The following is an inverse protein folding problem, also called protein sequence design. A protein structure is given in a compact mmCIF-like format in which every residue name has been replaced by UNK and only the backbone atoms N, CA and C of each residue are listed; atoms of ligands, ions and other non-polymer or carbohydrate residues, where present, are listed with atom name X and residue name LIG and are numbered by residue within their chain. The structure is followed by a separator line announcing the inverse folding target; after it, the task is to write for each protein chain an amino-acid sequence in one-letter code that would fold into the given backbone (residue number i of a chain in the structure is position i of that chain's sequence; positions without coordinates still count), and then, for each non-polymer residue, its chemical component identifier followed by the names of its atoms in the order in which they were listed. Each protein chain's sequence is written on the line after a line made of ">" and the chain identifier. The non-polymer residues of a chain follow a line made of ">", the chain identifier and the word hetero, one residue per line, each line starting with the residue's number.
data_IF_797500270433
#
_entry.id   IF_797500270433
#
_cell.length_a   1.000
_cell.length_b   1.000
_cell.length_c   1.000
_cell.angle_alpha   90.00
_cell.angle_beta   90.00
_cell.angle_gamma   90.00
#
_symmetry.space_group_name_H-M   'P 1'
#
loop_
_entity.id
_entity.type
_entity.pdbx_description
1 polymer ?
#
# COMPACT_ATOMS: atom_id res chain seq x y z
N UNK A 1 88.20 38.28 19.87
CA UNK A 1 87.79 38.06 21.37
C UNK A 1 86.53 38.72 21.26
N UNK A 2 85.55 38.23 21.99
CA UNK A 2 83.89 37.96 22.12
C UNK A 2 83.28 36.66 22.15
N UNK A 3 83.28 35.95 22.74
CA UNK A 3 82.31 34.86 22.53
C UNK A 3 80.70 35.00 22.18
N UNK A 4 79.92 34.24 21.57
CA UNK A 4 79.05 33.92 21.30
C UNK A 4 78.08 33.32 21.46
N UNK A 5 77.24 33.01 22.81
CA UNK A 5 76.62 31.63 22.89
C UNK A 5 75.38 31.47 22.20
N UNK A 6 75.11 30.15 22.06
CA UNK A 6 74.19 29.63 21.38
C UNK A 6 72.52 29.89 22.20
N UNK A 7 71.52 30.23 21.59
CA UNK A 7 70.25 30.11 22.26
C UNK A 7 69.50 28.93 21.97
N UNK A 8 69.14 28.52 23.01
CA UNK A 8 68.55 27.07 22.84
C UNK A 8 67.09 27.47 22.08
N UNK A 9 66.55 27.04 21.41
CA UNK A 9 65.10 26.80 21.15
C UNK A 9 64.55 25.95 21.79
N UNK A 10 63.54 25.94 22.25
CA UNK A 10 62.38 25.58 23.04
C UNK A 10 61.52 25.26 22.33
N UNK A 11 61.64 23.55 21.34
CA UNK A 11 60.10 22.79 20.56
C UNK A 11 58.97 22.66 21.49
N UNK A 12 58.09 23.53 21.20
CA UNK A 12 56.78 23.01 21.71
C UNK A 12 55.57 22.18 20.98
N UNK A 13 56.33 21.23 21.05
CA UNK A 13 54.89 19.99 20.57
C UNK A 13 53.59 20.85 20.59
N UNK A 14 53.06 21.07 19.72
CA UNK A 14 51.69 21.24 19.64
C UNK A 14 51.26 19.89 19.00
N UNK A 15 50.22 18.58 19.98
CA UNK A 15 49.42 17.97 20.04
C UNK A 15 48.24 18.24 19.48
N UNK A 16 48.03 17.68 18.09
CA UNK A 16 46.98 17.82 17.20
C UNK A 16 46.09 16.17 17.61
N UNK A 17 45.15 16.46 18.51
CA UNK A 17 44.27 16.14 18.90
C UNK A 17 43.70 15.42 17.20
N UNK A 18 43.89 14.68 16.47
CA UNK A 18 42.81 14.14 15.42
C UNK A 18 41.47 13.46 15.92
N UNK A 19 40.34 14.07 16.40
CA UNK A 19 39.06 13.58 16.99
C UNK A 19 38.63 12.82 15.27
N UNK A 20 39.03 11.74 15.29
CA UNK A 20 38.45 10.83 14.36
C UNK A 20 36.75 10.68 15.21
N UNK A 21 35.99 11.55 14.45
CA UNK A 21 34.51 11.38 14.31
C UNK A 21 34.24 9.95 13.75
N UNK A 22 34.06 8.71 14.28
CA UNK A 22 33.07 7.64 13.67
C UNK A 22 32.03 8.12 13.11
N UNK A 23 31.89 7.65 11.96
CA UNK A 23 30.48 8.00 11.32
C UNK A 23 29.76 7.37 12.38
N UNK A 24 28.51 8.19 12.99
CA UNK A 24 27.13 7.60 13.79
C UNK A 24 26.79 6.23 12.34
N UNK A 25 26.67 4.90 12.93
CA UNK A 25 26.29 3.70 12.41
C UNK A 25 24.79 4.08 11.73
N UNK A 26 24.42 4.30 10.36
CA UNK A 26 23.40 4.22 9.49
C UNK A 26 22.55 2.96 9.96
N UNK A 27 23.29 1.71 10.11
CA UNK A 27 22.89 0.53 10.53
C UNK A 27 22.19 0.42 12.08
N UNK A 28 22.56 1.21 12.95
CA UNK A 28 21.31 1.15 14.28
C UNK A 28 20.67 1.54 14.36
N UNK A 29 20.57 2.83 13.62
CA UNK A 29 18.94 3.59 13.16
C UNK A 29 18.26 3.15 12.51
N UNK A 30 18.42 2.03 11.45
CA UNK A 30 17.40 1.44 11.20
C UNK A 30 16.66 -0.30 11.72
N UNK A 31 17.86 -0.98 11.77
CA UNK A 31 17.90 -1.77 13.21
C UNK A 31 16.38 -1.39 13.98
N UNK A 32 16.24 -0.36 14.66
CA UNK A 32 15.49 0.40 15.83
C UNK A 32 13.99 0.20 15.02
N UNK A 33 14.34 0.69 14.35
CA UNK A 33 12.60 0.93 13.10
C UNK A 33 11.95 -0.51 12.24
N UNK A 34 12.89 -1.22 12.30
CA UNK A 34 12.41 -2.28 11.32
C UNK A 34 10.81 -2.97 12.10
N UNK A 35 10.60 -3.53 11.15
CA UNK A 35 9.02 -4.06 11.65
C UNK A 35 9.16 -5.44 12.56
N UNK A 36 8.70 -4.93 14.04
CA UNK A 36 9.18 -5.92 15.18
C UNK A 36 8.25 -7.07 15.17
N UNK A 37 6.91 -7.27 14.66
CA UNK A 37 5.82 -8.09 14.31
C UNK A 37 6.28 -9.14 12.99
N UNK A 38 6.62 -10.70 13.52
CA UNK A 38 6.88 -11.34 12.26
C UNK A 38 5.24 -11.98 11.89
N UNK A 39 5.02 -11.06 10.72
CA UNK A 39 3.59 -11.16 9.78
C UNK A 39 3.85 -12.84 9.03
N UNK A 40 2.73 -13.28 9.35
CA UNK A 40 2.66 -14.90 8.91
C UNK A 40 2.79 -14.32 6.97
N UNK A 41 3.23 -15.14 6.74
CA UNK A 41 3.58 -15.45 4.84
C UNK A 41 2.59 -16.46 4.59
N UNK A 42 1.33 -16.55 4.21
CA UNK A 42 0.28 -17.76 3.95
C UNK A 42 0.52 -17.57 2.29
N UNK A 43 0.96 -18.98 1.82
CA UNK A 43 0.70 -19.58 0.12
C UNK A 43 -0.32 -19.46 -0.47
N UNK A 44 -0.82 -18.64 -1.20
CA UNK A 44 -2.35 -18.79 -1.77
C UNK A 44 -2.53 -20.12 -3.06
N UNK A 45 -1.25 -20.33 -3.37
CA UNK A 45 -0.75 -20.95 -4.72
C UNK A 45 0.56 -21.56 -4.59
N UNK A 46 1.73 -22.85 -5.76
CA UNK A 46 2.45 -22.96 -5.20
C UNK A 46 3.42 -22.12 -5.77
N UNK A 47 3.21 -20.74 -6.50
CA UNK A 47 3.88 -19.56 -6.88
C UNK A 47 3.72 -18.25 -6.01
N UNK A 48 2.45 -18.28 -5.47
CA UNK A 48 1.65 -17.03 -4.79
C UNK A 48 1.53 -17.04 -3.26
N UNK A 49 2.15 -15.79 -2.54
CA UNK A 49 2.02 -15.88 -1.11
C UNK A 49 1.52 -14.25 -1.04
N UNK A 50 0.49 -14.41 0.03
CA UNK A 50 0.56 -13.02 0.71
C UNK A 50 1.20 -12.61 2.46
N UNK A 51 1.24 -11.29 2.79
CA UNK A 51 0.92 -11.16 3.84
C UNK A 51 0.22 -10.47 4.37
N UNK A 52 -0.43 -10.82 5.25
CA UNK A 52 -1.87 -10.04 5.90
C UNK A 52 -1.66 -9.07 6.56
N UNK A 53 -1.87 -7.52 6.00
CA UNK A 53 -1.65 -6.65 7.07
C UNK A 53 -2.35 -6.50 8.38
N UNK A 54 -2.63 -5.97 9.12
CA UNK A 54 -3.88 -5.47 10.60
C UNK A 54 -4.80 -4.75 9.73
N UNK A 55 -5.99 -4.89 10.27
CA UNK A 55 -7.24 -4.16 9.61
C UNK A 55 -7.16 -2.57 10.55
N UNK A 56 -6.30 -2.58 11.32
CA UNK A 56 -6.48 -1.55 12.28
C UNK A 56 -5.92 -0.42 11.67
N UNK A 57 -6.25 0.79 11.89
CA UNK A 57 -5.34 2.28 11.59
C UNK A 57 -3.73 2.36 11.68
N UNK A 58 -3.38 2.87 11.11
CA UNK A 58 -2.24 3.23 11.54
C UNK A 58 -1.47 3.43 13.12
N UNK A 59 -0.96 2.85 13.48
CA UNK A 59 -0.65 2.76 15.10
C UNK A 59 1.02 2.51 15.32
N UNK A 60 1.70 3.01 16.70
CA UNK A 60 3.14 2.61 17.02
C UNK A 60 3.26 0.81 17.28
N UNK A 61 1.99 0.39 17.59
CA UNK A 61 1.80 -0.90 17.53
C UNK A 61 1.60 -1.90 16.24
N UNK A 62 1.54 -1.57 15.03
CA UNK A 62 1.54 -2.15 13.92
C UNK A 62 2.48 -1.15 12.93
N UNK A 63 3.21 -0.18 13.37
CA UNK A 63 4.39 0.56 12.67
C UNK A 63 3.83 1.11 11.17
N UNK A 64 2.65 1.54 11.00
CA UNK A 64 2.07 1.72 9.89
C UNK A 64 1.48 0.96 9.13
N UNK A 65 2.00 -0.49 9.48
CA UNK A 65 1.48 -1.54 8.23
C UNK A 65 0.31 -2.30 8.31
N UNK A 66 -0.59 -2.06 7.42
CA UNK A 66 -1.91 -2.49 7.13
C UNK A 66 -2.56 -2.74 5.88
N UNK A 67 -1.32 -2.70 4.67
CA UNK A 67 -1.90 -3.65 3.22
C UNK A 67 -1.42 -5.14 3.18
N UNK A 68 -1.74 -5.80 2.17
CA UNK A 68 -1.76 -6.91 1.93
C UNK A 68 -0.71 -7.42 0.53
N UNK A 69 1.05 -6.96 1.03
CA UNK A 69 1.65 -7.34 0.17
C UNK A 69 1.89 -8.82 -0.82
N UNK A 70 1.63 -8.99 -1.97
CA UNK A 70 1.73 -9.79 -2.77
C UNK A 70 3.07 -10.40 -3.18
N UNK A 71 3.26 -11.45 -3.19
CA UNK A 71 5.02 -11.92 -3.52
C UNK A 71 4.48 -13.50 -4.51
N UNK A 72 5.50 -12.80 -5.91
CA UNK A 72 5.07 -13.72 -7.04
C UNK A 72 6.14 -14.13 -7.17
N UNK A 73 6.41 -15.89 -7.00
CA UNK A 73 7.80 -16.69 -7.47
C UNK A 73 7.76 -16.67 -9.35
N UNK A 74 8.22 -16.57 -9.80
CA UNK A 74 8.60 -16.63 -11.32
C UNK A 74 9.82 -17.37 -11.59
N UNK A 75 10.00 -17.79 -13.19
CA UNK A 75 11.64 -18.26 -13.34
C UNK A 75 12.30 -17.13 -13.02
N UNK A 76 12.41 -15.87 -13.63
CA UNK A 76 13.44 -15.17 -13.67
C UNK A 76 13.73 -13.93 -12.21
N UNK A 77 12.72 -14.29 -11.78
CA UNK A 77 12.84 -13.49 -10.15
C UNK A 77 11.27 -13.23 -9.48
N UNK A 78 11.16 -12.56 -8.71
CA UNK A 78 10.23 -12.37 -7.82
C UNK A 78 9.67 -11.03 -8.51
N UNK A 79 8.30 -11.03 -8.06
CA UNK A 79 7.08 -9.89 -8.38
C UNK A 79 6.57 -9.98 -7.17
N UNK A 80 6.55 -8.37 -7.04
CA UNK A 80 5.74 -7.82 -5.32
C UNK A 80 4.47 -7.00 -6.51
N UNK A 81 3.39 -7.08 -5.25
CA UNK A 81 2.52 -6.65 -5.52
C UNK A 81 2.10 -5.57 -4.72
N UNK A 82 1.85 -3.97 -4.39
CA UNK A 82 2.25 -3.69 -3.15
C UNK A 82 2.87 -3.19 -1.98
N UNK A 83 4.35 -3.12 -2.01
CA UNK A 83 5.22 -3.81 -0.72
C UNK A 83 4.60 -2.82 0.40
N UNK A 84 3.85 -1.72 0.39
CA UNK A 84 3.64 -1.90 2.01
C UNK A 84 3.79 -0.14 1.70
N UNK A 85 3.54 0.00 3.40
CA UNK A 85 3.70 1.65 3.78
C UNK A 85 4.49 2.30 4.16
N UNK A 86 6.00 1.78 3.89
CA UNK A 86 7.46 2.39 4.31
C UNK A 86 8.29 1.50 3.81
N UNK A 87 9.48 2.59 4.02
CA UNK A 87 11.08 1.42 3.44
C UNK A 87 10.94 0.51 4.52
N UNK A 88 10.53 0.33 5.81
CA UNK A 88 10.50 -0.85 7.20
C UNK A 88 10.03 -2.12 6.23
N UNK A 89 8.68 -1.32 6.07
CA UNK A 89 7.52 -2.47 5.94
C UNK A 89 8.31 -3.48 3.87
N UNK A 90 8.70 -2.13 3.10
CA UNK A 90 9.42 -2.77 1.84
C UNK A 90 10.53 -3.62 2.36
N UNK A 91 11.54 -3.19 3.47
CA UNK A 91 12.63 -4.24 3.70
C UNK A 91 12.11 -5.54 4.72
N UNK A 92 10.85 -5.55 5.13
CA UNK A 92 9.86 -6.82 5.69
C UNK A 92 9.58 -7.60 4.57
N UNK A 93 9.18 -7.42 3.49
CA UNK A 93 9.08 -7.75 2.34
C UNK A 93 10.09 -8.62 1.55
N UNK A 94 11.43 -7.81 1.56
CA UNK A 94 12.54 -8.42 1.14
C UNK A 94 12.65 -9.97 2.09
N UNK A 95 12.98 -9.48 3.29
CA UNK A 95 12.96 -10.67 4.15
C UNK A 95 12.52 -11.41 3.67
N UNK A 96 11.01 -11.51 3.91
CA UNK A 96 10.01 -12.51 3.96
C UNK A 96 10.62 -13.15 2.31
N UNK A 97 10.65 -12.50 1.29
CA UNK A 97 11.14 -12.85 0.10
C UNK A 97 12.32 -13.95 0.10
N UNK A 98 13.39 -13.40 0.77
CA UNK A 98 14.38 -14.18 1.41
C UNK A 98 14.72 -15.36 2.05
N UNK A 99 13.61 -15.66 2.76
CA UNK A 99 13.29 -16.95 2.95
C UNK A 99 12.31 -18.10 2.00
N UNK A 100 11.84 -17.67 1.00
CA UNK A 100 11.10 -18.58 -0.16
C UNK A 100 11.96 -18.97 -1.33
N UNK A 101 13.36 -17.94 -1.32
CA UNK A 101 14.24 -17.75 -2.79
C UNK A 101 15.50 -17.07 -2.75
N UNK A 102 16.61 -17.07 -3.04
CA UNK A 102 17.73 -16.75 -3.65
C UNK A 102 17.13 -16.19 -4.65
N UNK A 103 16.15 -15.57 -5.22
CA UNK A 103 16.27 -15.00 -6.56
C UNK A 103 15.51 -13.36 -6.25
N UNK A 104 16.51 -12.84 -7.14
CA UNK A 104 16.26 -11.27 -6.81
C UNK A 104 14.76 -10.90 -7.07
N UNK A 105 14.30 -9.68 -6.48
CA UNK A 105 13.13 -9.06 -6.78
C UNK A 105 13.38 -8.32 -8.02
N UNK A 106 12.22 -8.65 -8.93
CA UNK A 106 12.75 -8.02 -10.30
C UNK A 106 11.36 -6.84 -10.91
N UNK A 107 10.13 -7.21 -10.31
CA UNK A 107 8.94 -6.30 -10.50
C UNK A 107 8.54 -5.72 -9.34
N UNK A 108 7.93 -4.85 -9.33
CA UNK A 108 6.78 -4.71 -8.57
C UNK A 108 5.07 -3.56 -9.35
N UNK A 109 4.32 -4.45 -8.58
CA UNK A 109 3.34 -3.55 -9.30
C UNK A 109 2.44 -2.41 -8.22
N UNK A 110 2.52 -1.60 -8.26
CA UNK A 110 1.22 -0.92 -7.54
C UNK A 110 -0.46 -0.27 -7.67
N UNK A 111 -0.93 -0.68 -7.08
CA UNK A 111 -2.23 -1.15 -7.38
C UNK A 111 -3.24 0.42 -7.46
N UNK A 112 -2.56 1.70 -6.47
CA UNK A 112 -2.71 2.84 -6.38
C UNK A 112 -1.98 3.98 -5.51
N UNK A 113 -2.64 5.05 -5.19
CA UNK A 113 -1.23 6.13 -4.95
C UNK A 113 -1.49 6.29 -3.53
N UNK A 114 -2.38 5.27 -2.98
CA UNK A 114 -2.39 5.13 -1.26
C UNK A 114 -1.47 4.66 -0.46
N UNK A 115 -0.28 5.56 0.72
CA UNK A 115 0.81 5.40 1.19
C UNK A 115 1.23 4.00 1.34
N UNK A 116 -0.10 3.24 1.99
CA UNK A 116 0.30 1.98 2.32
C UNK A 116 0.84 0.95 1.86
N UNK A 117 -0.18 1.09 -0.21
CA UNK A 117 0.56 0.33 -1.01
C UNK A 117 1.46 0.81 -2.14
N UNK A 118 2.46 1.90 -1.29
CA UNK A 118 3.41 2.19 -2.23
C UNK A 118 4.70 2.87 -1.84
N UNK A 119 4.44 3.20 -0.84
CA UNK A 119 5.93 4.02 -0.23
C UNK A 119 6.79 2.69 -0.06
N UNK A 120 6.78 1.87 0.22
CA UNK A 120 7.50 0.03 0.48
C UNK A 120 8.44 0.44 -0.56
N UNK A 121 8.28 0.86 -1.68
CA UNK A 121 8.71 0.92 -3.33
C UNK A 121 10.43 0.81 -2.84
N UNK A 122 10.71 2.12 -2.16
CA UNK A 122 12.35 2.19 -1.27
C UNK A 122 12.89 1.37 -1.03
N UNK A 123 12.55 0.20 0.22
CA UNK A 123 12.80 -0.95 0.62
C UNK A 123 12.85 -2.35 -0.27
N UNK A 124 12.08 -2.07 -1.18
CA UNK A 124 12.52 -2.90 -2.66
C UNK A 124 13.80 -2.38 -3.07
N UNK A 125 13.81 -1.30 -3.44
CA UNK A 125 14.83 -0.74 -4.65
C UNK A 125 16.15 -0.49 -3.76
N UNK A 126 16.14 -0.72 -2.49
CA UNK A 126 17.50 -0.18 -1.56
C UNK A 126 17.92 -1.95 -2.14
N UNK A 127 17.48 -2.57 -1.91
CA UNK A 127 18.11 -4.26 -1.75
C UNK A 127 18.23 -4.67 -2.92
N UNK A 128 17.01 -4.44 -4.11
CA UNK A 128 16.83 -4.48 -5.86
C UNK A 128 17.29 -3.10 -6.66
N UNK A 129 18.07 -2.73 -6.41
CA UNK A 129 18.14 -1.69 -7.44
C UNK A 129 17.50 -1.48 -9.27
N UNK A 130 17.72 -2.64 -9.43
CA UNK A 130 17.28 -3.10 -11.03
C UNK A 130 15.47 -3.30 -10.96
N UNK A 131 14.75 -3.64 -9.70
CA UNK A 131 13.60 -4.07 -9.72
C UNK A 131 12.73 -2.75 -10.34
N UNK A 132 11.90 -3.26 -11.97
CA UNK A 132 10.93 -1.97 -12.48
C UNK A 132 9.82 -2.13 -11.77
N UNK A 133 9.57 -0.66 -11.44
CA UNK A 133 7.95 -0.51 -10.39
C UNK A 133 6.83 -0.41 -11.44
N UNK A 134 5.86 -0.50 -11.60
CA UNK A 134 4.75 -0.36 -12.60
C UNK A 134 3.97 0.04 -11.81
N UNK A 135 3.25 0.99 -12.27
CA UNK A 135 1.62 1.09 -11.95
C UNK A 135 0.82 2.16 -12.70
N UNK A 136 -0.58 2.51 -12.75
CA UNK A 136 -1.25 3.73 -13.57
C UNK A 136 -0.75 4.70 -13.69
N UNK A 137 -0.72 5.37 -15.19
CA UNK A 137 -0.56 6.39 -15.36
C UNK A 137 -0.59 7.85 -14.52
N UNK A 138 -1.66 8.49 -14.31
CA UNK A 138 -2.24 9.07 -12.97
C UNK A 138 -1.66 8.45 -11.83
N UNK A 139 -1.44 7.95 -11.48
CA UNK A 139 -0.39 7.27 -10.15
C UNK A 139 1.10 7.75 -10.35
N UNK A 140 1.48 7.06 -10.83
CA UNK A 140 2.88 8.17 -11.86
C UNK A 140 3.38 9.18 -11.54
N UNK A 141 2.06 10.38 -12.07
CA UNK A 141 1.81 11.82 -11.95
C UNK A 141 1.98 12.09 -10.37
N UNK A 142 1.20 11.58 -9.79
CA UNK A 142 0.87 11.44 -8.60
C UNK A 142 2.09 11.92 -7.51
N UNK A 143 2.76 10.32 -7.97
CA UNK A 143 4.29 10.14 -7.43
C UNK A 143 5.17 11.45 -7.51
N UNK A 144 5.19 11.88 -8.31
CA UNK A 144 6.37 12.89 -8.81
C UNK A 144 5.84 14.15 -7.81
N UNK A 145 4.53 14.19 -7.72
CA UNK A 145 4.29 15.39 -6.77
C UNK A 145 4.19 15.50 -5.35
N UNK A 146 3.66 15.61 -4.47
CA UNK A 146 3.96 15.58 -3.35
C UNK A 146 2.85 14.72 -2.53
N UNK A 147 2.76 13.75 -3.20
CA UNK A 147 1.57 12.27 -2.54
C UNK A 147 2.02 11.88 -1.63
N UNK A 148 3.61 11.15 -2.00
CA UNK A 148 4.29 10.57 -0.85
C UNK A 148 4.70 11.35 0.23
N UNK A 149 4.47 12.42 0.59
CA UNK A 149 5.16 13.35 1.38
C UNK A 149 3.96 13.43 2.63
N UNK A 150 2.69 13.55 1.89
CA UNK A 150 1.49 14.03 2.36
C UNK A 150 1.41 12.46 3.44
N UNK A 151 1.33 11.56 2.33
CA UNK A 151 1.47 9.91 3.84
C UNK A 151 2.00 9.21 4.62
N UNK A 152 3.53 10.06 4.33
CA UNK A 152 4.43 9.64 5.30
C UNK A 152 4.31 10.47 6.61
N UNK A 153 3.88 11.63 6.79
CA UNK A 153 3.54 12.85 7.45
C UNK A 153 2.21 12.21 7.81
N UNK A 154 1.28 11.95 7.54
CA UNK A 154 -0.47 11.42 8.13
C UNK A 154 -0.12 10.12 8.54
N UNK A 155 0.70 9.33 8.29
CA UNK A 155 1.41 8.06 8.72
C UNK A 155 2.33 8.20 10.05
N UNK A 156 3.51 9.05 10.22
CA UNK A 156 3.72 9.75 11.58
C UNK A 156 3.45 9.77 12.57
N UNK A 157 2.13 11.00 12.10
CA UNK A 157 1.38 11.46 13.34
C UNK A 157 0.58 10.50 14.06
N UNK A 158 -0.07 9.63 13.18
CA UNK A 158 -0.26 8.28 13.91
C UNK A 158 0.49 7.21 14.29
N UNK A 159 1.40 6.83 13.79
CA UNK A 159 2.54 6.12 14.34
C UNK A 159 3.34 6.72 15.49
N UNK A 160 3.55 7.89 15.67
CA UNK A 160 4.54 8.04 16.61
C UNK A 160 5.75 8.24 15.80
N UNK A 161 5.85 8.16 14.77
CA UNK A 161 7.38 8.38 13.59
C UNK A 161 7.53 7.20 13.22
N UNK A 162 6.54 5.97 13.56
CA UNK A 162 6.84 4.56 12.59
C UNK A 162 7.77 4.57 10.88
N UNK A 163 6.87 5.38 10.34
CA UNK A 163 7.71 5.31 9.09
C UNK A 163 8.49 6.51 8.78
N UNK A 164 9.35 7.08 9.75
CA UNK A 164 10.72 7.45 9.34
C UNK A 164 11.75 7.42 8.81
N UNK A 165 12.26 8.37 7.87
CA UNK A 165 13.69 7.68 7.30
C UNK A 165 12.92 7.14 6.10
N UNK A 166 11.33 7.14 5.45
CA UNK A 166 11.32 6.55 4.23
C UNK A 166 10.91 7.84 3.06
N UNK A 167 11.80 7.64 2.57
CA UNK A 167 11.95 8.25 0.89
C UNK A 167 10.00 8.31 -0.21
N UNK A 168 9.88 9.03 -0.76
CA UNK A 168 9.13 8.30 -1.87
C UNK A 168 9.63 7.92 -2.96
N UNK A 169 9.66 6.90 -3.38
CA UNK A 169 9.97 6.04 -5.18
C UNK A 169 8.43 5.62 -5.71
N UNK A 170 8.52 6.56 -6.61
CA UNK A 170 7.48 7.11 -7.52
C UNK A 170 7.78 5.36 -8.27
N UNK A 171 6.79 5.24 -9.25
CA UNK A 171 6.91 3.93 -10.48
C UNK A 171 7.35 4.23 -12.05
N UNK A 172 8.57 3.43 -12.00
CA UNK A 172 9.34 3.64 -13.55
C UNK A 172 8.89 3.41 -14.98
N UNK A 173 7.89 2.69 -14.99
CA UNK A 173 6.77 2.23 -15.49
C UNK A 173 5.68 2.75 -15.60
N UNK A 174 4.61 2.65 -16.59
CA UNK A 174 3.12 3.02 -16.67
C UNK A 174 2.56 1.37 -17.10
N UNK A 175 2.15 1.31 -16.74
CA UNK A 175 0.98 -0.48 -16.79
C UNK A 175 -0.54 0.50 -17.43
N UNK A 176 -1.64 0.34 -18.61
CA UNK A 176 -2.47 0.99 -18.73
C UNK A 176 -3.69 -0.45 -18.78
N UNK A 177 -4.92 -0.26 -18.89
CA UNK A 177 -5.69 -1.43 -18.84
C UNK A 177 -5.68 -2.67 -20.49
N UNK A 178 -5.27 -3.38 -20.26
CA UNK A 178 -4.85 -4.61 -20.83
C UNK A 178 -3.79 -5.07 -21.16
N UNK A 179 -2.85 -4.30 -20.74
CA UNK A 179 -1.49 -4.77 -20.33
C UNK A 179 -1.59 -6.21 -20.26
N UNK A 180 -0.50 -6.97 -21.01
CA UNK A 180 0.41 -8.30 -20.22
C UNK A 180 1.89 -8.03 -20.38
N UNK A 181 2.43 -8.26 -18.93
CA UNK A 181 3.29 -7.89 -18.23
C UNK A 181 4.53 -9.64 -18.23
N UNK A 182 4.96 -9.89 -19.31
CA UNK A 182 5.53 -11.25 -18.96
C UNK A 182 7.29 -11.32 -18.07
N UNK A 183 7.26 -12.12 -17.33
CA UNK A 183 8.04 -12.12 -16.04
C UNK A 183 8.46 -13.76 -16.05
N UNK A 184 9.62 -14.10 -17.48
CA UNK A 184 9.66 -15.26 -17.45
C UNK A 184 8.07 -15.86 -18.20
N UNK A 185 7.98 -17.09 -18.05
CA UNK A 185 6.55 -17.90 -18.15
C UNK A 185 5.62 -17.09 -17.10
N UNK A 186 5.52 -16.52 -16.62
CA UNK A 186 4.25 -15.78 -15.88
C UNK A 186 3.48 -14.58 -16.09
N UNK A 187 2.53 -14.70 -16.76
CA UNK A 187 1.91 -13.04 -17.02
C UNK A 187 1.02 -12.95 -16.08
N UNK A 188 1.21 -11.62 -16.05
CA UNK A 188 0.57 -10.35 -15.21
C UNK A 188 -0.42 -9.72 -16.12
N UNK A 189 -1.47 -9.68 -15.81
CA UNK A 189 -2.50 -9.18 -17.06
C UNK A 189 -3.07 -7.64 -15.96
N UNK A 190 -3.10 -6.52 -16.50
CA UNK A 190 -3.12 -5.81 -15.88
C UNK A 190 -4.90 -4.88 -16.13
N UNK A 191 -5.55 -4.37 -15.25
CA UNK A 191 -6.89 -4.70 -15.50
C UNK A 191 -7.18 -3.16 -14.91
N UNK A 192 -7.77 -2.13 -15.29
CA UNK A 192 -7.79 -0.94 -14.53
C UNK A 192 -9.50 -0.53 -15.16
N UNK A 193 -10.37 -0.48 -14.31
CA UNK A 193 -11.45 -0.65 -14.24
C UNK A 193 -12.30 0.48 -14.63
N UNK A 194 -11.41 1.97 -14.47
CA UNK A 194 -12.05 3.30 -14.43
C UNK A 194 -12.19 3.34 -13.12
N UNK A 195 -12.90 4.86 -12.62
CA UNK A 195 -12.66 5.36 -11.22
C UNK A 195 -13.68 4.10 -10.45
N UNK A 196 -13.08 3.88 -9.55
CA UNK A 196 -13.17 3.18 -8.66
C UNK A 196 -12.86 3.31 -7.05
N UNK A 197 -12.12 2.64 -6.58
CA UNK A 197 -11.47 3.12 -4.84
C UNK A 197 -10.81 4.34 -5.31
N UNK A 198 -10.21 4.43 -6.49
CA UNK A 198 -9.37 5.59 -7.07
C UNK A 198 -9.65 5.90 -8.41
N UNK A 199 -9.62 6.50 -9.03
CA UNK A 199 -9.34 6.61 -10.34
C UNK A 199 -8.16 6.50 -11.10
N UNK A 200 -7.37 5.46 -10.80
CA UNK A 200 -6.22 5.14 -10.77
C UNK A 200 -5.86 3.41 -10.37
N UNK A 201 -6.65 2.84 -9.59
CA UNK A 201 -6.62 1.70 -9.34
C UNK A 201 -6.41 0.89 -10.90
N UNK A 202 -5.53 -0.39 -10.21
CA UNK A 202 -5.10 -1.23 -11.20
C UNK A 202 -5.62 -2.64 -10.77
N UNK A 203 -6.48 -3.59 -10.88
CA UNK A 203 -6.26 -5.08 -10.42
C UNK A 203 -4.93 -6.05 -11.62
N UNK A 204 -4.35 -6.74 -10.93
CA UNK A 204 -3.08 -7.40 -11.05
C UNK A 204 -3.96 -8.43 -11.29
N UNK A 205 -4.10 -9.58 -12.86
CA UNK A 205 -4.18 -10.94 -12.43
C UNK A 205 -3.36 -11.87 -12.77
N UNK A 206 -3.57 -13.36 -12.34
CA UNK A 206 -2.01 -13.86 -12.65
C UNK A 206 -2.95 -15.03 -13.66
N UNK A 207 -3.11 -15.21 -15.03
CA UNK A 207 -4.26 -16.26 -15.42
C UNK A 207 -3.79 -17.76 -15.09
N UNK A 208 -2.59 -17.93 -15.15
CA UNK A 208 -1.82 -19.19 -14.95
C UNK A 208 -1.94 -19.91 -13.23
N UNK A 209 -2.12 -18.52 -12.20
CA UNK A 209 -2.47 -18.88 -11.03
C UNK A 209 -3.94 -18.63 -10.58
N UNK A 210 -4.78 -18.64 -11.42
CA UNK A 210 -5.87 -17.39 -11.04
C UNK A 210 -6.30 -17.27 -9.94
N UNK A 211 -5.22 -16.30 -9.73
CA UNK A 211 -5.46 -15.36 -8.67
C UNK A 211 -5.51 -13.93 -8.88
N UNK A 212 -6.44 -13.71 -8.24
CA UNK A 212 -6.90 -11.79 -8.86
C UNK A 212 -6.50 -10.61 -7.42
N UNK A 213 -5.66 -9.95 -8.08
CA UNK A 213 -5.41 -8.69 -6.93
C UNK A 213 -5.96 -7.30 -6.66
N UNK A 214 -7.05 -7.53 -5.99
CA UNK A 214 -7.74 -6.02 -6.03
C UNK A 214 -7.38 -4.85 -5.80
N UNK A 215 -6.12 -4.94 -4.90
CA UNK A 215 -6.07 -2.94 -4.25
C UNK A 215 -7.00 -3.16 -3.67
N UNK A 216 -7.33 -2.12 -3.56
CA UNK A 216 -8.60 -1.12 -2.58
C UNK A 216 -9.83 -1.05 -3.13
N UNK A 217 -9.88 -1.77 -4.33
CA UNK A 217 -11.40 -2.35 -5.12
C UNK A 217 -12.14 -3.06 -4.09
N UNK A 218 -11.17 -4.04 -3.77
CA UNK A 218 -12.04 -4.75 -2.54
C UNK A 218 -11.57 -4.53 -1.16
N UNK A 219 -11.86 -4.39 -0.01
CA UNK A 219 -11.51 -4.34 1.10
C UNK A 219 -12.06 -5.48 2.06
N UNK A 220 -11.61 -6.24 3.01
CA UNK A 220 -12.08 -6.99 3.96
C UNK A 220 -11.78 -6.71 5.65
N UNK A 221 -12.52 -6.56 6.26
CA UNK A 221 -12.71 -6.29 7.80
C UNK A 221 -12.35 -4.32 7.93
N UNK A 222 -11.65 -3.54 6.50
CA UNK A 222 -11.28 -2.19 7.26
C UNK A 222 -12.39 -1.14 6.43
N UNK A 223 -12.79 -0.16 6.65
CA UNK A 223 -13.34 0.90 5.57
C UNK A 223 -12.15 2.03 6.08
N UNK A 224 -11.98 3.05 5.21
CA UNK A 224 -11.09 3.73 4.74
C UNK A 224 -11.85 5.10 4.09
N UNK A 225 -10.96 5.74 3.55
CA UNK A 225 -11.24 7.07 2.49
C UNK A 225 -11.74 6.51 1.46
N UNK A 226 -12.42 7.21 0.57
CA UNK A 226 -13.28 6.52 -0.53
C UNK A 226 -13.63 7.84 -1.51
N UNK A 227 -12.46 7.73 -2.62
CA UNK A 227 -12.19 8.87 -3.49
C UNK A 227 -12.57 8.95 -4.91
N UNK A 228 -13.41 7.67 -5.18
CA UNK A 228 -13.81 8.37 -6.35
C UNK A 228 -15.56 7.75 -6.66
N UNK A 229 -15.63 6.49 -6.61
CA UNK A 229 -17.24 6.17 -7.39
C UNK A 229 -17.38 4.82 -6.78
N UNK A 230 -18.73 4.89 -5.82
CA UNK A 230 -19.02 3.70 -5.93
C UNK A 230 -19.81 2.53 -6.73
N UNK A 231 -20.57 3.44 -7.72
CA UNK A 231 -20.96 2.65 -8.77
C UNK A 231 -19.91 2.29 -9.66
N UNK A 232 -18.52 2.69 -9.90
CA UNK A 232 -17.79 2.44 -10.32
C UNK A 232 -16.71 1.37 -9.62
N UNK A 233 -16.99 1.08 -8.59
CA UNK A 233 -16.23 0.14 -7.39
C UNK A 233 -17.16 -1.23 -7.77
N UNK A 234 -18.68 -1.30 -7.87
CA UNK A 234 -18.98 -1.91 -7.68
C UNK A 234 -18.83 -2.73 -9.48
N UNK A 235 -19.13 -2.08 -10.38
CA UNK A 235 -18.50 -2.24 -11.73
C UNK A 235 -17.21 -3.08 -11.83
N UNK A 236 -16.23 -2.28 -10.95
CA UNK A 236 -14.94 -3.28 -11.03
C UNK A 236 -14.62 -4.40 -10.34
N UNK A 237 -15.72 -4.36 -9.48
CA UNK A 237 -15.27 -6.32 -8.15
C UNK A 237 -16.32 -7.24 -9.27
N UNK A 238 -17.26 -6.71 -10.24
CA UNK A 238 -17.88 -7.36 -11.43
C UNK A 238 -17.03 -7.72 -12.61
N UNK A 239 -16.37 -6.77 -12.58
CA UNK A 239 -15.50 -7.12 -13.84
C UNK A 239 -14.54 -8.14 -13.45
N UNK A 240 -13.54 -7.88 -12.36
CA UNK A 240 -12.68 -8.74 -11.38
C UNK A 240 -13.68 -10.34 -11.57
N UNK A 241 -14.58 -10.44 -10.86
CA UNK A 241 -15.73 -11.70 -10.55
C UNK A 241 -15.76 -12.34 -11.65
N UNK A 242 -15.40 -11.40 -13.45
CA UNK A 242 -15.79 -12.22 -14.61
C UNK A 242 -14.24 -12.73 -15.01
N UNK A 243 -12.96 -12.81 -14.21
CA UNK A 243 -12.11 -13.20 -14.76
C UNK A 243 -12.30 -14.78 -14.10
N UNK A 244 -10.89 -15.48 -14.80
CA UNK A 244 -11.22 -17.17 -14.41
C UNK A 244 -10.53 -17.02 -12.68
N UNK A 245 -9.83 -16.37 -12.01
CA UNK A 245 -9.53 -16.34 -10.56
C UNK A 245 -10.54 -17.07 -9.92
N UNK A 246 -9.99 -17.61 -9.31
CA UNK A 246 -10.47 -18.30 -7.84
C UNK A 246 -10.40 -18.04 -6.80
N UNK A 247 -8.91 -17.59 -6.35
CA UNK A 247 -8.33 -16.76 -5.63
C UNK A 247 -8.84 -15.57 -5.57
N UNK A 248 -9.16 -14.65 -4.90
CA UNK A 248 -8.89 -12.99 -4.38
C UNK A 248 -8.48 -12.27 -3.05
N UNK A 249 -7.36 -11.92 -3.92
CA UNK A 249 -6.87 -10.62 -2.63
C UNK A 249 -7.20 -9.29 -2.79
N UNK A 250 -7.53 -9.01 -1.55
CA UNK A 250 -8.29 -7.58 -1.33
C UNK A 250 -7.13 -6.88 -1.10
N UNK A 251 -6.93 -5.87 -1.13
CA UNK A 251 -5.83 -4.52 -0.51
C UNK A 251 -5.57 -4.82 0.67
N UNK A 252 -7.01 -5.08 1.80
CA UNK A 252 -6.88 -5.48 3.03
C UNK A 252 -7.54 -6.33 3.66
N UNK A 253 -7.31 -7.20 4.71
CA UNK A 253 -7.76 -8.31 5.27
C UNK A 253 -7.44 -9.43 4.41
N UNK A 254 -8.37 -10.34 4.93
CA UNK A 254 -8.20 -11.65 4.31
C UNK A 254 -8.37 -12.24 2.92
N UNK A 255 -7.54 -12.57 1.99
CA UNK A 255 -7.69 -13.67 0.87
C UNK A 255 -8.23 -14.82 1.22
N UNK A 256 -9.46 -14.89 -0.34
CA UNK A 256 -9.99 -15.79 -0.27
C UNK A 256 -10.90 -16.33 -1.34
N UNK A 257 -11.90 -17.29 -1.23
CA UNK A 257 -12.87 -17.11 -2.86
C UNK A 257 -13.59 -16.09 -3.05
N UNK A 258 -14.21 -15.83 -4.11
CA UNK A 258 -15.03 -15.16 -4.85
C UNK A 258 -16.24 -14.17 -3.41
N UNK A 259 -16.05 -15.48 -2.00
CA UNK A 259 -16.98 -14.69 -1.61
C UNK A 259 -16.45 -13.40 -0.53
N UNK A 260 -15.07 -12.99 -0.91
CA UNK A 260 -14.42 -12.05 -0.50
C UNK A 260 -14.52 -10.86 -1.15
N UNK A 261 -15.02 -10.77 -2.25
CA UNK A 261 -15.02 -9.48 -3.13
C UNK A 261 -16.70 -9.35 -3.24
N UNK A 262 -17.75 -10.67 -3.14
CA UNK A 262 -18.88 -10.49 -3.32
C UNK A 262 -19.16 -9.96 -1.71
N UNK A 263 -18.75 -9.93 -0.58
CA UNK A 263 -19.13 -9.35 0.63
C UNK A 263 -19.08 -7.78 0.46
N UNK A 264 -18.00 -7.67 0.13
CA UNK A 264 -17.62 -5.82 -0.36
C UNK A 264 -18.07 -4.92 -1.08
N UNK A 265 -18.68 -5.85 -1.88
CA UNK A 265 -19.59 -5.55 -3.68
C UNK A 265 -21.07 -5.37 -2.47
N UNK A 266 -21.65 -6.41 -1.67
CA UNK A 266 -22.77 -6.28 -1.01
C UNK A 266 -22.97 -4.74 -0.64
N UNK A 267 -21.66 -4.44 0.58
CA UNK A 267 -21.48 -3.56 1.65
C UNK A 267 -21.48 -2.17 0.32
N UNK A 268 -21.35 -2.11 -0.90
CA UNK A 268 -21.31 -0.89 -1.27
C UNK A 268 -22.67 -0.83 -2.11
N UNK A 269 -23.32 -1.80 -2.13
CA UNK A 269 -24.92 -1.55 -2.97
C UNK A 269 -25.47 -1.56 -1.51
N UNK A 270 -25.72 -1.81 -0.36
CA UNK A 270 -26.39 -1.43 0.82
C UNK A 270 -26.47 0.01 0.90
N UNK A 271 -25.30 0.30 0.51
CA UNK A 271 -24.97 1.84 1.18
C UNK A 271 -25.30 2.49 0.12
N UNK A 272 -25.51 2.41 -1.24
CA UNK A 272 -26.20 3.04 -2.45
C UNK A 272 -27.19 2.83 -2.20
N UNK A 273 -28.34 1.85 -1.83
CA UNK A 273 -29.84 1.81 -2.12
C UNK A 273 -30.45 2.21 -0.83
N UNK A 274 -29.28 2.44 0.42
CA UNK A 274 -29.74 3.05 1.47
C UNK A 274 -30.03 5.14 1.77
N UNK A 275 -28.34 4.95 0.42
CA UNK A 275 -28.77 6.43 0.71
C UNK A 275 -29.80 6.82 -0.80
N UNK A 276 -29.89 5.97 -1.90
CA UNK A 276 -30.93 6.66 -2.71
C UNK A 276 -32.40 6.71 -2.41
N UNK A 277 -32.65 5.58 -1.49
CA UNK A 277 -34.01 5.95 -0.66
C UNK A 277 -34.02 7.14 0.37
N UNK A 278 -33.52 7.70 0.96
CA UNK A 278 -33.38 8.49 1.82
C UNK A 278 -33.29 9.91 0.79
N UNK A 279 -32.21 9.95 -0.49
CA UNK A 279 -32.17 10.83 -1.47
C UNK A 279 -34.11 10.78 -1.74
N UNK A 280 -34.72 10.08 -2.05
CA UNK A 280 -35.58 10.35 -2.91
C UNK A 280 -37.20 10.74 -1.57
N UNK A 281 -36.65 10.37 -0.78
CA UNK A 281 -37.55 10.70 0.17
C UNK A 281 -37.00 12.41 0.61
N UNK A 282 -36.12 13.14 0.46
CA UNK A 282 -35.65 14.15 0.14
C UNK A 282 -35.55 14.75 1.78
N UNK A 283 -34.35 13.32 2.36
CA UNK A 283 -33.76 13.07 3.74
C UNK A 283 -32.31 13.81 2.90
N UNK A 284 -31.27 14.54 3.81
CA UNK A 284 -30.13 14.93 3.74
C UNK A 284 -29.29 14.13 4.26
N UNK A 285 -27.74 14.06 4.01
CA UNK A 285 -27.24 12.73 4.08
C UNK A 285 -26.75 12.68 5.50
N UNK A 286 -27.10 13.30 6.56
CA UNK A 286 -26.80 13.42 7.71
C UNK A 286 -28.23 13.02 8.24
N UNK A 287 -29.45 13.08 7.85
CA UNK A 287 -30.73 12.73 8.48
C UNK A 287 -31.38 11.29 8.09
N UNK A 288 -30.19 11.00 7.19
CA UNK A 288 -30.14 9.57 6.77
C UNK A 288 -29.34 8.20 7.11
N UNK A 289 -27.79 9.20 7.92
CA UNK A 289 -26.69 8.54 8.41
C UNK A 289 -27.48 7.19 9.01
N UNK A 290 -28.26 7.16 10.66
CA UNK A 290 -28.66 6.41 11.27
C UNK A 290 -29.18 5.05 10.54
N UNK A 291 -30.20 5.44 9.74
CA UNK A 291 -30.81 4.26 8.98
C UNK A 291 -29.83 3.59 7.91
N UNK A 292 -28.70 4.05 7.12
CA UNK A 292 -27.90 3.40 6.72
C UNK A 292 -26.73 2.78 7.84
N UNK A 293 -26.73 3.33 8.82
CA UNK A 293 -25.64 2.60 10.08
C UNK A 293 -26.33 0.89 10.32
N UNK A 294 -27.95 1.30 10.56
CA UNK A 294 -28.60 -0.29 10.78
C UNK A 294 -28.40 -0.81 9.47
N UNK A 295 -28.99 -0.25 8.18
CA UNK A 295 -28.64 -1.54 7.28
C UNK A 295 -27.22 -2.50 6.65
N UNK A 296 -26.36 -1.53 7.48
CA UNK A 296 -25.10 -2.00 7.65
C UNK A 296 -24.44 -2.75 8.88
N UNK A 297 -25.44 -3.51 9.59
CA UNK A 297 -25.61 -3.67 11.16
C UNK A 297 -24.50 -5.23 10.77
N UNK A 298 -24.36 -5.91 9.57
CA UNK A 298 -23.78 -6.97 9.36
C UNK A 298 -22.17 -6.25 9.21
N UNK A 299 -21.62 -4.90 9.16
CA UNK A 299 -20.82 -4.87 8.75
C UNK A 299 -20.10 -3.75 10.23
N UNK A 300 -20.94 -3.90 11.41
CA UNK A 300 -20.65 -3.30 12.50
C UNK A 300 -18.84 -3.42 13.12
N UNK A 301 -18.77 -4.47 12.74
CA UNK A 301 -17.33 -5.22 13.49
C UNK A 301 -16.10 -4.32 12.50
N UNK A 302 -16.77 -4.04 11.28
CA UNK A 302 -15.30 -3.78 10.49
C UNK A 302 -14.61 -2.24 11.18
N UNK A 303 -13.58 -2.54 10.97
CA UNK A 303 -12.53 -0.98 11.47
C UNK A 303 -12.97 0.29 10.70
N UNK A 304 -13.06 1.22 11.39
CA UNK A 304 -13.48 2.82 11.24
C UNK A 304 -14.38 2.63 10.41
N UNK A 305 -15.74 1.74 10.36
CA UNK A 305 -17.05 1.80 9.87
C UNK A 305 -17.65 3.15 10.52
N UNK A 306 -17.55 3.12 12.14
CA UNK A 306 -18.29 4.62 12.44
C UNK A 306 -17.73 5.97 12.35
N UNK A 307 -16.61 5.95 11.89
CA UNK A 307 -15.65 6.81 12.03
C UNK A 307 -15.59 7.81 10.33
N UNK A 308 -15.86 6.67 9.36
CA UNK A 308 -16.18 6.52 8.17
C UNK A 308 -17.24 6.63 7.22
N UNK A 309 -18.13 6.39 8.53
CA UNK A 309 -19.78 6.43 8.23
C UNK A 309 -20.05 8.10 7.72
N UNK A 310 -19.90 8.91 8.40
CA UNK A 310 -20.89 10.21 7.76
C UNK A 310 -19.81 10.28 6.57
N UNK A 311 -18.62 10.30 5.86
CA UNK A 311 -17.94 10.59 4.68
C UNK A 311 -18.45 9.65 3.66
N UNK A 312 -18.88 8.54 3.90
CA UNK A 312 -19.29 7.40 3.27
C UNK A 312 -20.34 7.90 2.44
N UNK A 313 -21.21 8.17 3.19
CA UNK A 313 -23.03 8.45 3.67
C UNK A 313 -23.06 9.91 2.41
N UNK A 314 -21.74 10.91 2.90
CA UNK A 314 -21.94 12.27 1.83
C UNK A 314 -21.31 11.76 0.48
N UNK A 315 -20.41 11.41 0.24
CA UNK A 315 -20.38 10.47 -0.57
C UNK A 315 -20.96 9.96 -2.00
N UNK A 316 -21.34 8.58 -0.87
CA UNK A 316 -22.82 8.29 -1.88
C UNK A 316 -23.99 9.29 -2.38
N UNK A 317 -24.35 9.89 -1.19
CA UNK A 317 -24.84 11.11 -1.52
C UNK A 317 -25.06 11.92 -2.25
N UNK A 318 -23.60 12.84 -2.76
CA UNK A 318 -23.56 13.18 -4.29
C UNK A 318 -23.00 12.25 -5.55
N UNK A 319 -22.96 11.63 -5.45
CA UNK A 319 -23.03 10.26 -6.33
C UNK A 319 -24.23 10.15 -7.20
N UNK A 320 -25.74 9.59 -5.63
CA UNK A 320 -26.71 9.45 -6.03
C UNK A 320 -27.38 10.88 -6.93
N UNK A 321 -27.12 12.19 -5.96
CA UNK A 321 -27.33 12.91 -6.35
C UNK A 321 -27.27 13.27 -8.35
N UNK A 322 -25.68 13.53 -8.58
CA UNK A 322 -25.52 13.69 -9.55
C UNK A 322 -26.12 12.65 -10.85
N UNK A 323 -26.60 11.40 -10.33
CA UNK A 323 -27.14 10.05 -11.14
C UNK A 323 -28.67 10.42 -11.15
N UNK A 324 -29.37 11.04 -10.39
CA UNK A 324 -31.30 11.55 -10.29
C UNK A 324 -31.22 12.86 -11.13
N UNK A 325 -30.22 13.49 -11.34
CA UNK A 325 -30.39 14.99 -12.11
C UNK A 325 -30.61 14.86 -13.42
#
# INVERSE_FOLDING_TARGET
>A
MKSATPFSICQCGLALFLLSGLPAQAGDRDAARAIRIDYPLDRLTPNVYVIHGPTEDPTPANQAFRNNPGIVLTREGVVIIDPGSSVHVGSMVVRKVQTLTDKPIVAVFNTHAHGDHWLGNEGIKLAYPRAVIYAHPKMKAMALQDEGRMWIKAFNERSAGAVDGTTPVGPDKVANDGDVVNIGATRFRVLHPGPAHSDHDLMIELPDEKVLFFGDIVRDGLLGPFQASFKGNIAAIDRGLKTEATVFVPGHGRSGDRTVAMNYRRFLETMRVQVRLGYRNGLSDFEMKPKVAAALGDYRNWSALNESLGQLVSAAYLEIEAEEF
#
